data_IF_415434865663
#
_entry.id   IF_415434865663
#
_cell.length_a   1.000
_cell.length_b   1.000
_cell.length_c   1.000
_cell.angle_alpha   90.00
_cell.angle_beta   90.00
_cell.angle_gamma   90.00
#
_symmetry.space_group_name_H-M   'P 1'
#
loop_
_entity.id
_entity.type
_entity.pdbx_description
1 polymer ?
#
# COMPACT_ATOMS: atom_id res chain seq x y z
N UNK A 1 89.63 -6.52 27.53
CA UNK A 1 88.82 -5.62 27.80
C UNK A 1 88.59 -5.92 25.93
N UNK A 2 87.81 -6.64 25.71
CA UNK A 2 87.14 -7.19 24.26
C UNK A 2 85.93 -7.83 23.85
N UNK A 3 84.99 -7.98 25.43
CA UNK A 3 83.35 -8.06 25.34
C UNK A 3 82.30 -7.17 25.31
N UNK A 4 82.74 -6.08 25.33
CA UNK A 4 81.69 -4.46 25.25
C UNK A 4 81.31 -4.42 23.45
N UNK A 5 82.41 -4.68 23.12
CA UNK A 5 82.25 -4.17 21.16
C UNK A 5 81.00 -4.89 20.80
N UNK A 6 81.58 -6.18 20.98
CA UNK A 6 80.83 -7.34 20.31
C UNK A 6 79.31 -7.38 21.02
N UNK A 7 78.97 -7.01 22.10
CA UNK A 7 77.50 -7.23 22.88
C UNK A 7 77.18 -6.22 22.04
N UNK A 8 77.58 -4.61 21.84
CA UNK A 8 77.19 -3.63 20.98
C UNK A 8 76.83 -3.87 19.51
N UNK A 9 77.83 -4.49 19.17
CA UNK A 9 77.45 -4.80 17.63
C UNK A 9 76.18 -5.66 17.23
N UNK A 10 76.06 -6.64 18.66
CA UNK A 10 75.07 -7.47 18.25
C UNK A 10 73.64 -6.92 18.75
N UNK A 11 73.50 -5.99 19.38
CA UNK A 11 72.70 -5.13 19.74
C UNK A 11 72.05 -4.52 18.75
N UNK A 12 73.00 -3.27 18.77
CA UNK A 12 72.54 -2.90 16.64
C UNK A 12 72.07 -3.72 15.86
N UNK A 13 73.12 -4.78 15.64
CA UNK A 13 72.02 -5.38 14.04
C UNK A 13 70.93 -6.42 14.75
N UNK A 14 70.84 -6.65 15.76
CA UNK A 14 69.28 -6.84 16.12
C UNK A 14 68.28 -6.39 16.16
N UNK A 15 68.11 -4.33 16.89
CA UNK A 15 67.71 -3.50 16.36
C UNK A 15 67.79 -3.11 14.57
N UNK A 16 68.75 -3.46 13.81
CA UNK A 16 68.34 -2.88 12.45
C UNK A 16 67.88 -3.84 11.71
N UNK A 17 67.37 -5.58 12.46
CA UNK A 17 66.79 -6.07 12.28
C UNK A 17 65.20 -6.70 12.59
N UNK A 18 65.03 -5.77 13.59
CA UNK A 18 63.71 -5.26 14.24
C UNK A 18 62.90 -3.99 13.40
N UNK A 19 63.49 -3.43 12.80
CA UNK A 19 62.84 -2.18 12.41
C UNK A 19 62.05 -3.07 10.87
N UNK A 20 62.45 -3.40 9.77
CA UNK A 20 61.46 -3.76 9.32
C UNK A 20 60.15 -4.78 9.69
N UNK A 21 59.95 -4.98 10.63
CA UNK A 21 59.10 -6.01 11.70
C UNK A 21 57.79 -5.16 12.18
N UNK A 22 58.21 -3.66 12.21
CA UNK A 22 57.35 -3.23 12.91
C UNK A 22 56.37 -2.35 11.66
N UNK A 23 56.95 -2.83 9.72
CA UNK A 23 56.51 -1.88 8.92
C UNK A 23 55.23 -2.52 8.26
N UNK A 24 54.83 -3.32 8.92
CA UNK A 24 53.58 -4.37 8.34
C UNK A 24 52.08 -4.57 9.38
N UNK A 25 51.65 -4.41 10.15
CA UNK A 25 51.06 -4.52 11.58
C UNK A 25 49.81 -3.53 12.11
N UNK A 26 49.56 -2.21 11.45
CA UNK A 26 48.55 -1.26 11.12
C UNK A 26 48.24 -0.71 9.91
N UNK A 27 46.63 -1.09 9.59
CA UNK A 27 45.86 -0.77 8.59
C UNK A 27 45.82 -1.84 7.73
N UNK A 28 44.16 -2.31 7.69
CA UNK A 28 43.32 -2.49 7.00
C UNK A 28 42.72 -3.48 7.83
N UNK A 29 41.93 -2.81 9.30
CA UNK A 29 40.81 -2.63 9.47
C UNK A 29 39.89 -2.05 8.78
N UNK A 30 38.83 -2.50 8.76
CA UNK A 30 38.05 -1.92 7.48
C UNK A 30 37.33 -0.53 8.54
N UNK A 31 37.40 0.40 8.33
CA UNK A 31 36.87 1.75 8.88
C UNK A 31 35.07 1.44 9.38
N UNK A 32 35.00 0.93 10.56
CA UNK A 32 33.81 0.27 11.11
C UNK A 32 32.59 2.04 10.87
N UNK A 33 31.63 2.07 10.10
CA UNK A 33 31.19 3.31 10.20
C UNK A 33 30.03 2.95 11.17
N UNK A 34 29.79 4.31 11.86
CA UNK A 34 28.73 3.94 13.32
C UNK A 34 27.58 4.76 13.33
N UNK A 35 26.60 4.92 13.67
CA UNK A 35 25.58 5.71 13.63
C UNK A 35 25.77 7.24 13.51
N UNK A 36 26.73 7.38 14.61
CA UNK A 36 27.34 8.41 15.11
C UNK A 36 27.97 9.56 13.92
N UNK A 37 28.29 8.42 12.97
CA UNK A 37 28.98 9.44 11.42
C UNK A 37 27.94 9.79 10.88
N UNK A 38 26.43 9.60 10.84
CA UNK A 38 25.44 10.28 10.00
C UNK A 38 24.42 11.11 10.80
N UNK A 39 23.74 12.20 10.47
CA UNK A 39 22.66 12.92 11.10
C UNK A 39 21.77 12.92 9.51
N UNK A 40 20.55 12.65 10.24
CA UNK A 40 19.19 12.47 9.75
C UNK A 40 18.28 13.69 10.41
N UNK A 41 17.97 14.20 9.17
CA UNK A 41 16.87 15.59 9.56
C UNK A 41 15.86 15.70 8.59
N UNK A 42 14.52 15.47 9.13
CA UNK A 42 14.33 15.92 10.63
C UNK A 42 14.21 15.02 11.79
N UNK A 43 14.66 14.73 12.91
CA UNK A 43 14.84 13.63 14.19
C UNK A 43 14.19 13.31 14.40
N UNK A 44 12.32 13.40 13.98
CA UNK A 44 11.07 12.86 13.92
C UNK A 44 10.42 12.93 12.59
N UNK A 45 10.11 11.55 11.68
CA UNK A 45 9.55 11.64 10.49
C UNK A 45 8.29 11.90 10.54
N UNK A 46 7.78 12.71 10.00
CA UNK A 46 6.15 12.45 9.66
C UNK A 46 5.10 11.32 9.12
N UNK A 47 4.60 10.13 9.56
CA UNK A 47 4.58 9.31 8.90
C UNK A 47 3.31 9.45 8.00
N UNK A 48 3.20 8.86 6.72
CA UNK A 48 2.55 8.64 5.89
C UNK A 48 2.31 9.99 4.74
N UNK A 49 3.22 10.86 5.03
CA UNK A 49 3.47 11.89 3.74
C UNK A 49 4.70 12.09 2.99
N UNK A 50 4.94 12.30 2.11
CA UNK A 50 6.12 12.34 1.68
C UNK A 50 6.57 13.67 2.56
N UNK A 51 8.18 13.88 2.55
CA UNK A 51 8.54 14.99 2.87
C UNK A 51 10.16 15.38 3.38
N UNK A 52 10.81 16.19 3.10
CA UNK A 52 12.33 16.11 2.64
C UNK A 52 13.17 15.31 4.07
N UNK A 53 14.21 14.61 3.67
CA UNK A 53 14.67 14.11 4.61
C UNK A 53 15.93 14.09 3.70
N UNK A 54 16.82 15.33 4.96
CA UNK A 54 18.21 15.23 4.97
C UNK A 54 19.29 14.34 5.48
N UNK A 55 19.92 13.69 4.67
CA UNK A 55 20.91 12.60 5.40
C UNK A 55 22.26 13.52 5.41
N UNK A 56 23.26 13.53 6.19
CA UNK A 56 24.47 14.33 6.49
C UNK A 56 25.29 13.28 6.77
N UNK A 57 26.71 13.26 6.34
CA UNK A 57 27.64 12.42 6.55
C UNK A 57 28.63 12.90 7.25
N UNK A 58 29.32 12.48 8.08
CA UNK A 58 30.67 13.27 8.92
C UNK A 58 31.82 11.95 8.20
N UNK A 59 31.86 10.90 7.38
CA UNK A 59 32.88 10.19 6.95
C UNK A 59 32.49 9.97 6.07
N UNK A 60 33.29 9.20 4.46
CA UNK A 60 33.07 8.55 3.38
C UNK A 60 31.82 7.34 3.63
N UNK A 61 30.70 7.27 3.29
CA UNK A 61 29.86 6.30 3.64
C UNK A 61 28.62 5.92 2.39
N UNK A 62 28.06 5.04 2.34
CA UNK A 62 26.71 4.88 1.42
C UNK A 62 26.16 4.88 2.59
N UNK A 63 25.04 5.18 1.98
CA UNK A 63 23.64 5.00 2.71
C UNK A 63 22.15 4.49 1.99
N UNK A 64 21.46 2.96 2.67
CA UNK A 64 20.83 3.03 2.19
C UNK A 64 19.49 3.24 2.38
N UNK A 65 18.29 3.64 1.61
CA UNK A 65 17.16 3.95 2.38
C UNK A 65 15.97 3.37 1.75
N UNK A 66 15.37 2.14 2.76
CA UNK A 66 14.08 1.30 2.11
C UNK A 66 13.09 1.79 1.98
N UNK A 67 12.57 2.94 1.83
CA UNK A 67 11.31 3.63 1.71
C UNK A 67 10.81 4.15 0.35
N UNK A 68 10.06 4.51 -0.14
CA UNK A 68 9.07 4.94 -1.13
C UNK A 68 9.97 6.29 -1.29
N UNK A 69 10.13 6.76 -2.38
CA UNK A 69 11.16 8.42 -2.87
C UNK A 69 10.59 8.48 -4.05
N UNK A 70 9.83 10.35 -3.89
CA UNK A 70 9.48 10.84 -4.55
C UNK A 70 11.04 11.29 -5.34
N UNK A 71 11.17 10.95 -6.41
CA UNK A 71 12.38 11.26 -7.05
C UNK A 71 11.90 12.41 -8.01
N UNK A 72 12.59 13.99 -8.19
CA UNK A 72 12.37 14.68 -8.68
C UNK A 72 12.73 15.06 -9.86
N UNK A 73 13.76 14.58 -10.33
CA UNK A 73 14.22 14.35 -11.68
C UNK A 73 13.84 13.98 -12.49
N UNK A 74 13.19 12.83 -12.54
CA UNK A 74 12.17 11.66 -13.28
C UNK A 74 10.58 11.92 -12.88
N UNK A 75 10.18 12.62 -11.91
CA UNK A 75 8.76 12.93 -11.16
C UNK A 75 8.29 11.63 -11.03
N UNK A 76 8.90 10.67 -10.89
CA UNK A 76 8.33 9.19 -10.21
C UNK A 76 8.52 8.97 -8.63
N UNK A 77 7.91 8.22 -8.18
CA UNK A 77 7.83 7.37 -7.22
C UNK A 77 8.77 6.26 -7.42
N UNK A 78 10.07 5.81 -6.76
CA UNK A 78 10.79 4.29 -7.06
C UNK A 78 10.46 4.27 -5.57
N UNK A 79 10.82 2.66 -5.39
CA UNK A 79 11.19 1.74 -3.75
C UNK A 79 12.77 1.94 -3.82
N UNK A 80 13.02 2.35 -2.48
CA UNK A 80 14.31 2.69 -1.86
C UNK A 80 15.40 3.68 -3.00
N UNK A 81 16.22 3.44 -2.87
CA UNK A 81 17.93 4.35 -3.37
C UNK A 81 19.23 4.01 -2.12
N UNK A 82 20.28 3.83 -3.02
CA UNK A 82 21.55 4.04 -2.21
C UNK A 82 21.94 5.37 -2.62
N UNK A 83 22.64 6.20 -1.75
CA UNK A 83 23.53 7.46 -1.90
C UNK A 83 24.70 7.06 -1.30
N UNK A 84 25.94 7.38 -2.11
CA UNK A 84 27.05 7.69 -1.36
C UNK A 84 27.39 8.98 -0.92
N UNK A 85 28.07 9.38 -0.15
CA UNK A 85 28.16 10.41 0.42
C UNK A 85 29.82 10.36 0.94
N UNK A 86 30.21 11.62 0.36
CA UNK A 86 31.57 11.87 1.18
C UNK A 86 31.94 12.51 2.44
N UNK A 87 32.41 12.46 3.15
CA UNK A 87 32.51 13.32 4.43
C UNK A 87 32.36 14.95 4.46
N UNK A 88 31.15 14.85 4.87
CA UNK A 88 30.82 16.67 4.66
C UNK A 88 29.84 16.68 3.57
N UNK A 89 29.89 15.82 3.30
CA UNK A 89 28.52 15.72 1.87
C UNK A 89 26.51 15.85 3.07
N UNK A 90 26.12 15.90 2.47
CA UNK A 90 24.36 15.84 2.70
C UNK A 90 23.77 15.84 1.27
N UNK A 91 22.49 15.12 1.43
CA UNK A 91 21.39 14.60 0.41
C UNK A 91 20.36 14.76 1.11
N UNK A 92 19.14 15.75 0.18
CA UNK A 92 18.02 15.83 0.73
C UNK A 92 17.19 14.92 -0.39
N UNK A 93 16.14 13.88 0.51
CA UNK A 93 15.39 13.30 -0.37
C UNK A 93 14.00 13.26 0.21
N UNK A 94 13.23 13.19 -0.62
CA UNK A 94 11.26 13.23 -0.56
C UNK A 94 11.54 11.78 -0.37
N UNK A 95 11.39 11.50 0.90
CA UNK A 95 10.73 10.16 1.62
C UNK A 95 9.24 9.83 2.05
N UNK A 96 8.68 8.68 1.82
CA UNK A 96 7.40 8.24 2.54
C UNK A 96 7.49 7.66 3.76
N UNK A 97 7.70 8.13 5.19
CA UNK A 97 8.11 7.55 6.24
C UNK A 97 6.71 6.66 6.20
N UNK A 98 6.88 5.35 6.91
CA UNK A 98 5.69 4.28 6.67
C UNK A 98 4.46 5.41 7.84
N UNK A 99 3.33 4.99 7.27
CA UNK A 99 2.34 5.04 8.21
C UNK A 99 1.98 4.25 9.53
N UNK A 100 2.32 3.15 9.61
CA UNK A 100 1.46 2.53 10.54
C UNK A 100 2.88 1.79 11.53
N UNK A 101 4.40 2.60 11.39
CA UNK A 101 4.82 2.38 12.53
C UNK A 101 5.57 3.74 13.15
N UNK A 102 6.62 3.52 14.04
CA UNK A 102 7.16 4.44 14.63
C UNK A 102 8.71 4.43 14.50
N UNK A 103 8.97 3.45 13.78
CA UNK A 103 10.43 3.61 13.90
C UNK A 103 10.96 3.62 12.41
N UNK A 104 11.42 4.23 11.58
CA UNK A 104 12.35 4.15 10.66
C UNK A 104 14.03 3.51 10.75
N UNK A 105 14.05 2.99 9.49
CA UNK A 105 15.63 2.26 9.62
C UNK A 105 16.30 2.73 8.59
N UNK A 106 17.22 3.42 8.44
CA UNK A 106 18.41 3.68 7.47
C UNK A 106 19.63 2.96 7.55
N UNK A 107 19.93 2.14 6.39
CA UNK A 107 21.16 1.26 6.43
C UNK A 107 22.11 2.03 6.27
N UNK A 108 23.30 1.73 7.11
CA UNK A 108 24.81 2.66 6.50
C UNK A 108 26.23 1.81 6.51
N UNK A 109 26.97 2.06 5.87
CA UNK A 109 27.94 1.01 5.54
C UNK A 109 29.08 1.58 4.75
N UNK A 110 30.15 0.89 4.73
CA UNK A 110 31.68 1.53 3.51
C UNK A 110 31.03 2.42 2.43
N UNK A 111 31.42 3.36 1.91
CA UNK A 111 31.64 4.21 1.01
C UNK A 111 31.64 3.09 -0.78
N UNK A 112 30.91 3.32 -1.25
CA UNK A 112 30.35 2.48 -2.48
C UNK A 112 30.03 0.97 -2.60
N UNK A 113 29.10 1.04 -1.32
CA UNK A 113 28.66 -0.65 -0.66
C UNK A 113 27.24 -0.93 -2.16
N UNK A 114 27.90 -2.27 -2.36
CA UNK A 114 26.74 -2.21 -3.46
C UNK A 114 25.59 -3.02 -3.58
N UNK A 115 26.20 -4.06 -2.13
CA UNK A 115 24.79 -5.01 -1.57
C UNK A 115 24.46 -5.07 0.03
N UNK A 116 22.71 -5.46 -0.09
CA UNK A 116 22.55 -4.34 1.38
C UNK A 116 21.57 -5.78 1.56
N UNK A 117 21.37 -5.65 3.05
CA UNK A 117 20.67 -7.00 3.85
C UNK A 117 18.94 -6.06 3.65
N UNK A 118 18.65 -6.63 3.67
CA UNK A 118 16.68 -6.58 3.60
C UNK A 118 15.83 -7.67 4.46
N UNK A 119 14.92 -6.76 5.02
CA UNK A 119 13.48 -7.78 5.98
C UNK A 119 13.10 -8.62 4.63
N UNK A 120 12.44 -10.11 5.52
CA UNK A 120 11.52 -10.68 4.52
C UNK A 120 10.16 -9.82 4.38
N UNK A 121 9.38 -9.98 3.56
CA UNK A 121 7.99 -9.20 3.24
C UNK A 121 7.13 -9.36 4.16
N UNK A 122 7.10 -11.00 4.78
CA UNK A 122 6.21 -10.49 6.41
C UNK A 122 6.62 -9.97 7.45
N UNK A 123 7.58 -8.73 7.54
CA UNK A 123 8.47 -8.67 8.41
C UNK A 123 8.33 -6.83 8.58
N UNK A 124 8.33 -6.54 9.11
CA UNK A 124 8.54 -4.89 9.60
C UNK A 124 9.88 -4.47 9.77
N UNK A 125 10.40 -3.24 8.95
CA UNK A 125 11.27 -2.75 9.65
C UNK A 125 12.01 -2.74 11.43
N UNK A 126 10.45 -2.39 11.80
CA UNK A 126 10.95 -2.27 13.73
C UNK A 126 11.12 -3.91 14.02
N UNK A 127 10.70 -4.97 13.42
CA UNK A 127 10.89 -6.12 14.11
C UNK A 127 11.95 -6.37 13.61
N UNK A 128 12.20 -6.29 12.18
CA UNK A 128 13.77 -6.11 11.71
C UNK A 128 14.85 -5.87 12.78
N UNK A 129 15.33 -4.76 13.09
CA UNK A 129 16.30 -3.89 13.89
C UNK A 129 15.95 -4.18 15.27
N UNK A 130 14.65 -4.98 15.90
CA UNK A 130 14.61 -5.49 17.17
C UNK A 130 15.24 -6.77 17.19
N UNK A 131 15.25 -7.82 16.35
CA UNK A 131 15.71 -9.03 16.13
C UNK A 131 17.32 -9.34 15.98
N UNK A 132 18.07 -7.76 16.08
CA UNK A 132 19.33 -7.44 15.12
C UNK A 132 19.72 -7.96 13.92
N UNK A 133 18.48 -8.07 13.00
CA UNK A 133 19.05 -7.87 11.48
C UNK A 133 20.18 -7.19 10.99
N UNK A 134 20.38 -6.11 11.36
CA UNK A 134 21.80 -5.53 10.73
C UNK A 134 23.07 -6.23 11.49
N UNK A 135 23.03 -7.16 11.90
CA UNK A 135 24.17 -8.14 12.60
C UNK A 135 24.05 -9.64 11.99
N UNK A 136 23.02 -10.07 11.10
CA UNK A 136 22.74 -11.16 10.54
C UNK A 136 23.61 -11.50 9.11
N UNK A 137 24.30 -12.35 9.03
CA UNK A 137 24.66 -12.84 7.48
C UNK A 137 23.50 -13.26 6.33
N UNK A 138 22.16 -14.15 7.50
CA UNK A 138 21.28 -14.90 6.27
C UNK A 138 20.24 -14.32 5.91
N UNK A 139 20.42 -12.45 6.06
CA UNK A 139 19.24 -12.10 5.70
C UNK A 139 19.46 -12.23 4.21
N UNK A 140 17.80 -12.08 3.37
CA UNK A 140 17.33 -11.64 2.01
C UNK A 140 18.53 -10.39 1.62
N UNK A 141 18.86 -10.68 0.20
CA UNK A 141 20.00 -8.58 0.07
C UNK A 141 19.20 -8.36 -1.31
N UNK A 142 19.21 -7.04 -1.51
CA UNK A 142 19.42 -6.08 -2.91
C UNK A 142 20.76 -5.54 -2.74
N UNK A 143 20.71 -5.72 -4.43
CA UNK A 143 22.08 -5.02 -5.25
C UNK A 143 21.61 -3.60 -5.61
N UNK A 144 22.42 -2.71 -5.56
CA UNK A 144 22.27 -1.29 -6.07
C UNK A 144 22.45 -1.35 -7.89
N UNK A 145 21.45 -0.76 -8.44
CA UNK A 145 21.48 -0.43 -9.59
C UNK A 145 21.40 1.13 -9.67
N UNK A 146 22.85 1.36 -10.94
CA UNK A 146 22.76 2.83 -11.44
C UNK A 146 21.53 3.39 -11.52
N UNK A 147 21.36 4.48 -11.24
CA UNK A 147 20.13 5.48 -12.33
C UNK A 147 20.55 5.80 -13.73
N UNK A 148 19.15 6.09 -14.02
CA UNK A 148 19.02 6.61 -15.65
C UNK A 148 19.29 7.98 -15.82
N UNK A 149 20.16 8.08 -16.63
CA UNK A 149 20.42 9.65 -16.78
C UNK A 149 21.21 10.35 -15.66
N UNK A 150 21.78 10.26 -14.93
CA UNK A 150 22.01 10.57 -13.48
C UNK A 150 20.97 10.96 -12.38
N UNK A 151 20.09 10.62 -12.68
CA UNK A 151 19.52 10.14 -11.50
C UNK A 151 19.37 9.15 -10.59
N UNK A 152 18.84 9.36 -9.32
CA UNK A 152 19.09 8.47 -7.96
C UNK A 152 19.00 7.14 -8.26
N UNK A 153 19.95 6.23 -7.61
CA UNK A 153 20.00 5.07 -7.61
C UNK A 153 18.73 3.79 -7.57
N UNK A 154 18.54 2.73 -8.21
CA UNK A 154 17.74 1.86 -7.94
C UNK A 154 18.27 0.69 -6.53
N UNK A 155 17.56 -0.32 -6.65
CA UNK A 155 17.35 -1.32 -6.34
C UNK A 155 16.93 -2.43 -6.98
N UNK A 156 17.45 -3.68 -7.02
CA UNK A 156 16.99 -5.03 -7.47
C UNK A 156 17.44 -6.14 -6.33
N UNK A 157 16.15 -7.29 -6.94
CA UNK A 157 16.36 -8.19 -5.60
C UNK A 157 18.11 -8.91 -6.35
N UNK A 158 18.71 -9.60 -5.16
CA UNK A 158 20.04 -9.90 -4.87
C UNK A 158 19.66 -11.45 -4.03
N UNK A 159 20.92 -12.48 -4.10
CA UNK A 159 20.78 -13.82 -3.57
C UNK A 159 22.32 -13.10 -2.00
N UNK A 160 22.78 -11.61 -2.48
CA UNK A 160 23.36 -11.12 -1.56
C UNK A 160 23.51 -10.22 -0.70
N UNK A 161 23.33 -10.31 0.63
CA UNK A 161 23.07 -9.49 1.38
C UNK A 161 23.66 -8.10 1.92
N UNK A 162 25.37 -8.68 1.10
CA UNK A 162 26.49 -7.68 1.74
C UNK A 162 26.94 -8.14 3.16
N UNK A 163 26.55 -9.15 3.88
CA UNK A 163 26.65 -8.83 5.68
C UNK A 163 26.24 -7.97 6.23
N UNK A 164 27.15 -7.83 7.23
CA UNK A 164 26.56 -6.69 8.28
C UNK A 164 26.28 -5.25 8.08
N UNK A 165 25.30 -4.61 8.43
CA UNK A 165 25.67 -3.06 8.39
C UNK A 165 25.23 -2.27 9.80
N UNK A 166 25.64 -0.83 9.68
CA UNK A 166 25.25 -0.29 10.76
C UNK A 166 23.82 0.37 10.15
N UNK A 167 22.92 0.20 11.42
CA UNK A 167 21.14 0.62 11.46
C UNK A 167 21.02 2.26 11.92
N UNK A 168 20.59 2.87 11.30
CA UNK A 168 20.27 4.26 11.93
C UNK A 168 19.17 4.33 12.13
N UNK A 169 18.17 4.38 13.61
CA UNK A 169 16.67 4.20 13.66
C UNK A 169 16.27 5.44 13.58
N UNK A 170 15.27 6.33 13.02
CA UNK A 170 14.50 7.41 13.56
C UNK A 170 13.02 7.38 13.77
N UNK A 171 12.23 7.90 14.82
CA UNK A 171 11.43 7.81 15.06
C UNK A 171 10.87 8.58 14.17
N UNK A 172 9.31 7.96 13.98
CA UNK A 172 8.13 8.21 12.98
C UNK A 172 7.01 8.83 14.07
N UNK A 173 5.96 9.89 13.69
CA UNK A 173 5.19 10.03 14.46
C UNK A 173 4.40 10.33 13.16
N UNK A 174 2.84 9.92 13.12
CA UNK A 174 1.94 10.31 12.44
C UNK A 174 0.95 11.41 13.28
N UNK A 175 0.55 12.21 12.33
CA UNK A 175 -0.10 13.76 13.02
C UNK A 175 -0.76 13.53 12.99
N UNK A 176 -2.00 14.23 13.14
CA UNK A 176 -3.30 14.17 13.68
C UNK A 176 -3.71 15.30 13.38
N UNK A 177 -5.40 15.35 12.61
CA UNK A 177 -5.65 16.65 12.16
C UNK A 177 -6.43 17.40 13.52
N UNK A 178 -6.52 18.85 13.90
CA UNK A 178 -6.46 19.67 15.14
C UNK A 178 -7.77 19.26 14.90
N UNK A 179 -8.69 19.14 14.16
CA UNK A 179 -10.62 19.10 13.96
C UNK A 179 -11.20 18.15 14.75
N UNK A 180 -10.17 17.06 15.06
CA UNK A 180 -10.79 15.33 15.22
C UNK A 180 -10.34 15.52 16.56
N UNK A 181 -10.93 14.43 17.43
CA UNK A 181 -10.58 14.07 18.69
C UNK A 181 -10.19 12.67 18.34
N UNK A 182 -9.56 12.11 19.68
CA UNK A 182 -8.73 10.53 19.34
C UNK A 182 -10.37 9.73 19.13
N UNK A 183 -11.50 9.96 20.14
CA UNK A 183 -12.61 9.35 19.92
C UNK A 183 -13.22 9.33 18.00
N UNK A 184 -13.05 10.34 18.05
CA UNK A 184 -13.63 10.67 16.24
C UNK A 184 -12.69 10.17 15.36
N UNK A 185 -11.71 9.21 15.60
CA UNK A 185 -10.59 8.59 14.80
C UNK A 185 -9.53 9.68 14.29
N UNK A 186 -9.59 10.57 14.77
CA UNK A 186 -8.48 11.77 14.68
C UNK A 186 -6.73 10.94 14.43
N UNK A 187 -6.56 9.93 15.08
CA UNK A 187 -5.55 9.48 14.98
C UNK A 187 -4.83 8.99 13.43
N UNK A 188 -6.54 8.70 12.34
CA UNK A 188 -6.48 8.04 11.28
C UNK A 188 -6.75 9.25 10.23
N UNK A 189 -6.42 10.98 10.66
CA UNK A 189 -6.35 11.53 9.79
C UNK A 189 -5.69 12.61 9.03
N UNK A 190 -4.82 11.82 9.13
CA UNK A 190 -3.55 12.62 8.19
C UNK A 190 -2.76 11.70 7.64
N UNK A 191 -2.31 11.85 6.15
CA UNK A 191 -1.12 11.07 5.19
C UNK A 191 -1.79 10.78 3.67
N UNK A 192 -1.11 10.55 2.89
CA UNK A 192 -1.71 10.38 1.53
C UNK A 192 -2.80 9.22 1.64
N UNK A 193 -2.93 8.43 2.25
CA UNK A 193 -4.40 7.31 2.47
C UNK A 193 -4.74 7.20 3.91
N UNK A 194 -5.35 7.84 4.21
CA UNK A 194 -5.97 7.84 5.72
C UNK A 194 -7.65 7.40 5.88
N UNK A 195 -7.56 7.00 7.02
CA UNK A 195 -8.67 6.17 7.53
C UNK A 195 -10.24 7.51 7.85
N UNK A 196 -9.79 8.59 8.28
CA UNK A 196 -11.20 9.42 8.23
C UNK A 196 -11.42 10.24 7.25
N UNK A 197 -10.65 10.12 6.09
CA UNK A 197 -11.30 10.10 4.56
C UNK A 197 -12.09 9.36 4.21
N UNK A 198 -11.76 7.88 4.33
CA UNK A 198 -12.85 6.40 4.16
C UNK A 198 -13.80 6.81 4.90
N UNK A 199 -13.91 6.96 6.40
CA UNK A 199 -14.84 7.16 7.17
C UNK A 199 -15.94 8.45 6.56
N UNK A 200 -15.48 9.39 6.17
CA UNK A 200 -15.92 10.61 5.51
C UNK A 200 -16.95 9.96 4.51
N UNK A 201 -16.63 9.43 3.17
CA UNK A 201 -16.75 8.77 2.02
C UNK A 201 -18.20 7.87 2.36
N UNK A 202 -17.69 7.12 3.55
CA UNK A 202 -18.58 6.31 3.68
C UNK A 202 -20.18 6.93 4.79
N UNK A 203 -19.59 7.71 5.08
CA UNK A 203 -20.74 8.63 6.35
C UNK A 203 -21.81 9.77 5.14
N UNK A 204 -21.48 10.10 4.05
CA UNK A 204 -21.52 11.00 3.33
C UNK A 204 -22.99 9.95 2.07
N UNK A 205 -22.16 8.70 1.58
CA UNK A 205 -23.03 7.66 1.03
C UNK A 205 -24.50 7.06 1.86
N UNK A 206 -23.87 6.92 2.92
CA UNK A 206 -24.64 5.64 3.99
C UNK A 206 -25.47 6.79 4.80
N UNK A 207 -25.54 8.17 4.68
CA UNK A 207 -26.66 9.32 5.09
C UNK A 207 -28.02 8.74 5.09
N UNK A 208 -28.22 8.30 6.22
CA UNK A 208 -29.98 7.70 6.44
C UNK A 208 -30.64 9.00 6.76
N UNK A 209 -30.19 9.64 7.25
CA UNK A 209 -31.00 11.66 7.47
C UNK A 209 -32.36 11.63 6.26
N UNK A 210 -33.67 11.27 6.61
CA UNK A 210 -34.43 11.49 5.65
C UNK A 210 -34.60 12.88 4.89
N UNK A 211 -34.22 13.09 3.99
CA UNK A 211 -35.08 14.16 2.77
C UNK A 211 -36.03 14.25 1.96
N UNK A 212 -37.01 15.30 2.81
CA UNK A 212 -38.51 15.49 2.06
C UNK A 212 -38.11 16.24 0.49
N UNK A 213 -37.37 16.74 0.08
CA UNK A 213 -37.14 17.15 -0.87
C UNK A 213 -36.07 16.03 -2.06
N UNK A 214 -35.40 15.03 -1.17
CA UNK A 214 -35.18 13.72 -2.07
C UNK A 214 -36.21 12.85 -2.83
N UNK A 215 -36.90 12.94 -4.20
CA UNK A 215 -37.62 12.06 -4.54
C UNK A 215 -37.34 10.85 -5.23
N UNK A 216 -36.14 10.11 -4.51
CA UNK A 216 -35.64 8.91 -5.13
C UNK A 216 -35.71 8.02 -4.12
N UNK A 217 -34.66 8.31 -3.39
CA UNK A 217 -34.56 7.48 -2.00
C UNK A 217 -35.31 8.07 -0.51
N UNK A 218 -34.99 9.44 -1.00
CA UNK A 218 -35.73 10.00 0.41
C UNK A 218 -34.61 10.43 1.08
N UNK A 219 -33.76 9.93 1.25
CA UNK A 219 -32.46 9.92 2.16
C UNK A 219 -31.64 11.56 1.71
N UNK A 220 -30.42 12.03 2.92
CA UNK A 220 -29.30 13.22 2.02
C UNK A 220 -28.25 11.99 1.59
N UNK A 221 -27.76 10.92 1.57
CA UNK A 221 -26.75 10.16 1.12
C UNK A 221 -27.03 9.39 -0.29
N UNK A 222 -26.56 8.67 -0.61
CA UNK A 222 -26.64 7.84 -1.92
C UNK A 222 -27.42 6.35 -1.85
N UNK A 223 -29.09 6.21 -1.30
CA UNK A 223 -29.05 5.05 -0.23
C UNK A 223 -30.01 3.99 -1.68
N UNK A 224 -30.12 3.20 -1.45
CA UNK A 224 -30.79 1.79 -2.22
C UNK A 224 -30.43 1.67 -3.63
N UNK A 225 -29.02 1.44 -3.71
CA UNK A 225 -28.17 1.49 -5.12
C UNK A 225 -28.17 -0.19 -5.70
N UNK A 226 -29.50 -0.45 -5.77
CA UNK A 226 -29.86 -1.69 -6.44
C UNK A 226 -29.60 -1.67 -7.73
N UNK A 227 -28.70 -2.64 -8.52
CA UNK A 227 -28.67 -2.52 -9.84
C UNK A 227 -29.24 -3.20 -10.55
N UNK A 228 -30.11 -3.39 -11.74
CA UNK A 228 -30.94 -3.73 -12.59
C UNK A 228 -32.09 -3.60 -12.79
N UNK A 229 -32.62 -3.17 -12.49
CA UNK A 229 -34.27 -2.31 -12.13
C UNK A 229 -34.21 -1.14 -12.62
N UNK A 230 -34.04 -0.61 -13.23
CA UNK A 230 -34.15 0.73 -13.63
C UNK A 230 -34.53 1.50 -12.58
N UNK A 231 -33.46 1.48 -11.46
CA UNK A 231 -33.54 2.42 -9.99
C UNK A 231 -33.19 3.60 -10.32
N UNK A 232 -34.21 4.50 -10.03
CA UNK A 232 -33.63 6.28 -9.98
C UNK A 232 -32.22 6.28 -9.14
N UNK A 233 -32.25 5.49 -7.83
CA UNK A 233 -31.19 5.88 -6.78
C UNK A 233 -29.97 5.55 -7.06
N UNK A 234 -29.71 4.12 -8.20
CA UNK A 234 -28.82 3.56 -8.40
C UNK A 234 -27.90 4.77 -9.14
N UNK A 235 -28.93 4.83 -10.74
CA UNK A 235 -28.46 6.09 -11.32
C UNK A 235 -27.61 7.17 -10.38
N UNK A 236 -28.29 7.85 -9.32
CA UNK A 236 -28.38 9.05 -8.66
C UNK A 236 -26.78 8.97 -8.13
N UNK A 237 -26.67 7.91 -7.17
CA UNK A 237 -25.49 7.72 -6.88
C UNK A 237 -24.17 7.40 -7.75
N UNK A 238 -24.37 7.18 -9.11
CA UNK A 238 -23.44 7.18 -10.05
C UNK A 238 -22.94 8.13 -10.45
N UNK A 239 -24.51 9.76 -10.87
CA UNK A 239 -23.68 10.39 -10.93
C UNK A 239 -22.84 11.48 -10.18
N UNK A 240 -22.90 11.07 -9.19
CA UNK A 240 -22.37 11.58 -7.82
C UNK A 240 -20.77 10.96 -7.65
N UNK A 241 -20.96 9.49 -8.31
CA UNK A 241 -19.79 8.91 -7.78
C UNK A 241 -18.59 9.04 -9.32
N UNK A 242 -19.35 9.46 -10.67
CA UNK A 242 -18.70 10.35 -12.05
C UNK A 242 -18.10 11.48 -11.63
N UNK A 243 -18.91 12.43 -11.15
CA UNK A 243 -18.23 13.51 -10.55
C UNK A 243 -17.26 13.87 -9.45
N UNK A 244 -17.45 12.79 -8.42
CA UNK A 244 -16.50 12.38 -7.65
C UNK A 244 -14.83 12.49 -8.36
N UNK A 245 -15.17 11.33 -9.25
CA UNK A 245 -13.75 11.21 -9.84
C UNK A 245 -13.32 11.84 -10.60
N UNK A 246 -14.08 12.57 -11.65
CA UNK A 246 -13.82 14.07 -12.58
C UNK A 246 -13.00 14.71 -11.91
N UNK A 247 -14.10 14.81 -10.82
CA UNK A 247 -13.18 16.63 -9.30
C UNK A 247 -11.65 16.46 -9.09
N UNK A 248 -11.41 14.67 -8.69
CA UNK A 248 -10.00 14.46 -8.78
C UNK A 248 -8.89 14.62 -10.26
N UNK A 249 -9.55 15.37 -10.94
CA UNK A 249 -8.85 15.16 -12.59
C UNK A 249 -8.61 14.11 -12.98
N UNK A 250 -9.42 12.67 -12.50
CA UNK A 250 -9.29 11.67 -13.41
C UNK A 250 -10.17 11.49 -15.20
N UNK A 251 -10.05 10.70 -16.15
CA UNK A 251 -10.36 10.56 -17.32
C UNK A 251 -11.32 9.87 -16.88
N UNK A 252 -12.98 10.01 -16.72
CA UNK A 252 -13.93 9.03 -16.36
C UNK A 252 -14.61 8.42 -17.40
N UNK A 253 -14.62 7.39 -17.49
CA UNK A 253 -14.93 6.42 -18.63
C UNK A 253 -16.03 5.22 -18.26
N UNK A 254 -17.27 5.09 -18.51
CA UNK A 254 -18.57 5.01 -18.06
C UNK A 254 -18.79 3.63 -18.88
N UNK A 255 -19.11 2.17 -18.35
CA UNK A 255 -19.01 1.44 -19.99
C UNK A 255 -21.13 0.80 -19.51
N UNK A 256 -21.47 1.71 -19.93
CA UNK A 256 -23.29 1.05 -19.50
C UNK A 256 -23.41 -0.11 -20.79
N UNK A 257 -23.99 -1.58 -20.04
CA UNK A 257 -24.59 -2.35 -20.75
C UNK A 257 -25.53 -2.90 -20.04
N UNK A 258 -26.31 -4.00 -20.65
CA UNK A 258 -27.24 -4.89 -20.67
C UNK A 258 -27.20 -6.31 -20.34
N UNK A 259 -27.57 -7.04 -19.29
CA UNK A 259 -27.05 -8.84 -18.79
C UNK A 259 -28.14 -9.35 -19.32
N UNK A 260 -28.16 -10.29 -20.17
CA UNK A 260 -29.45 -10.99 -20.62
C UNK A 260 -28.52 -12.46 -20.23
N UNK A 261 -29.23 -12.96 -19.53
CA UNK A 261 -28.92 -15.32 -19.43
C UNK A 261 -29.70 -15.91 -19.66
N UNK A 262 -29.83 -16.63 -20.81
CA UNK A 262 -30.51 -17.49 -21.28
C UNK A 262 -30.46 -18.59 -20.31
N UNK A 263 -29.86 -18.45 -19.31
CA UNK A 263 -29.70 -19.60 -18.45
C UNK A 263 -30.17 -19.47 -17.07
N UNK A 264 -30.35 -18.89 -16.69
CA UNK A 264 -31.04 -18.05 -15.25
C UNK A 264 -32.19 -17.13 -15.81
N UNK A 265 -32.90 -16.76 -17.12
CA UNK A 265 -33.61 -16.38 -17.38
C UNK A 265 -33.85 -14.82 -16.81
N UNK A 266 -32.32 -14.65 -15.92
CA UNK A 266 -32.39 -12.81 -15.59
C UNK A 266 -31.54 -11.77 -16.30
N UNK A 267 -32.79 -11.04 -16.60
CA UNK A 267 -32.26 -9.64 -17.33
C UNK A 267 -32.17 -8.23 -16.06
N UNK A 268 -30.95 -8.14 -16.76
CA UNK A 268 -30.93 -6.69 -15.75
C UNK A 268 -30.90 -5.67 -17.14
N UNK A 269 -31.45 -4.69 -16.88
CA UNK A 269 -32.54 -4.07 -18.25
C UNK A 269 -31.10 -3.01 -18.16
N UNK A 270 -30.26 -2.66 -17.17
CA UNK A 270 -29.43 -1.78 -17.74
C UNK A 270 -28.02 -1.72 -16.25
N UNK A 271 -27.36 -1.89 -16.37
CA UNK A 271 -26.24 -1.52 -15.48
C UNK A 271 -24.71 -0.79 -16.00
N UNK A 272 -24.13 -0.12 -15.47
CA UNK A 272 -23.04 0.93 -15.49
C UNK A 272 -21.88 0.24 -14.53
N UNK A 273 -20.49 0.36 -15.10
CA UNK A 273 -19.27 0.50 -14.14
C UNK A 273 -18.75 1.78 -14.39
N UNK A 274 -18.05 2.44 -13.68
CA UNK A 274 -18.04 4.09 -13.32
C UNK A 274 -15.90 3.64 -12.57
N UNK A 275 -15.36 3.74 -14.14
CA UNK A 275 -13.78 3.78 -14.11
C UNK A 275 -13.45 5.22 -13.77
N UNK A 276 -12.15 5.47 -13.34
CA UNK A 276 -11.16 6.90 -13.52
C UNK A 276 -10.01 6.30 -13.40
N UNK A 277 -9.72 6.98 -15.08
CA UNK A 277 -8.29 6.35 -15.29
C UNK A 277 -7.43 7.56 -15.23
N UNK A 278 -5.88 6.97 -14.56
CA UNK A 278 -4.83 8.16 -14.89
C UNK A 278 -3.63 6.88 -15.58
N UNK A 279 -3.92 7.74 -17.07
CA UNK A 279 -3.25 7.08 -17.82
C UNK A 279 -1.54 7.44 -17.82
N UNK A 280 -0.69 6.55 -17.59
CA UNK A 280 0.88 6.73 -17.57
C UNK A 280 1.45 6.88 -18.56
N UNK A 281 2.47 8.06 -17.88
CA UNK A 281 3.58 8.61 -19.26
C UNK A 281 4.25 7.83 -19.69
N UNK A 282 4.86 6.55 -19.53
CA UNK A 282 5.91 5.60 -20.06
C UNK A 282 5.41 4.67 -20.98
N UNK A 283 4.11 3.80 -19.98
CA UNK A 283 3.47 2.49 -20.40
C UNK A 283 1.69 2.86 -20.61
N UNK A 284 1.09 3.54 -21.01
CA UNK A 284 0.12 3.98 -20.85
C UNK A 284 -0.86 2.22 -21.38
N UNK A 285 -0.64 1.43 -21.96
CA UNK A 285 -1.11 0.51 -22.28
C UNK A 285 -0.72 -0.90 -21.06
N UNK A 286 -0.08 -0.57 -19.90
CA UNK A 286 0.02 -1.21 -18.51
C UNK A 286 -0.84 -0.69 -17.56
N UNK A 287 -1.76 -1.61 -16.82
CA UNK A 287 -2.87 -0.92 -15.81
C UNK A 287 -2.70 -1.64 -14.55
N UNK A 288 -2.82 -0.93 -13.62
CA UNK A 288 -2.59 -0.99 -12.60
C UNK A 288 -4.17 -0.73 -11.69
N UNK A 289 -4.97 -1.79 -11.15
CA UNK A 289 -6.70 -1.65 -11.26
C UNK A 289 -6.95 -1.67 -10.26
N UNK A 290 -7.59 -0.88 -9.39
CA UNK A 290 -8.13 -0.72 -7.92
C UNK A 290 -10.04 -0.76 -8.20
N UNK A 291 -10.07 -1.84 -7.54
CA UNK A 291 -11.92 -2.45 -8.20
C UNK A 291 -12.32 -2.14 -6.49
N UNK A 292 -13.57 -2.22 -6.75
CA UNK A 292 -14.84 -1.93 -5.62
C UNK A 292 -16.16 -2.01 -6.34
N UNK A 293 -17.10 -2.83 -6.01
CA UNK A 293 -18.38 -2.47 -6.59
C UNK A 293 -19.31 -1.41 -5.56
N UNK A 294 -20.09 -0.67 -6.11
CA UNK A 294 -20.89 0.43 -5.55
C UNK A 294 -22.34 0.13 -5.70
N UNK A 295 -22.60 -0.78 -6.10
CA UNK A 295 -23.96 -1.48 -6.38
C UNK A 295 -24.49 -2.18 -4.98
N UNK A 296 -25.84 -2.25 -4.50
CA UNK A 296 -25.85 -2.59 -3.21
C UNK A 296 -26.92 -3.58 -3.09
N UNK A 297 -26.98 -5.17 -2.62
CA UNK A 297 -27.94 -5.64 -2.13
C UNK A 297 -29.29 -5.66 -1.68
N UNK A 298 -30.59 -5.49 -2.38
CA UNK A 298 -31.28 -4.90 -1.52
C UNK A 298 -32.42 -5.81 -0.59
N UNK A 299 -32.72 -4.92 0.04
CA UNK A 299 -33.39 -5.83 1.24
C UNK A 299 -34.69 -6.76 1.11
N UNK A 300 -34.85 -7.98 1.70
CA UNK A 300 -36.06 -9.04 1.22
C UNK A 300 -37.22 -8.06 1.58
N UNK A 301 -38.01 -7.77 0.58
CA UNK A 301 -39.49 -7.24 0.24
C UNK A 301 -40.00 -8.55 1.65
N UNK A 302 -40.62 -7.80 2.23
CA UNK A 302 -41.70 -8.70 3.71
C UNK A 302 -43.10 -9.12 3.29
N UNK A 303 -42.84 -9.07 1.68
CA UNK A 303 -44.32 -10.20 1.36
C UNK A 303 -43.62 -11.11 0.15
N UNK A 304 -43.50 -12.46 0.64
CA UNK A 304 -43.31 -13.71 -0.86
C UNK A 304 -42.01 -14.60 -0.61
N UNK A 305 -42.02 -15.78 0.11
CA UNK A 305 -41.32 -16.62 0.36
C UNK A 305 -39.69 -16.62 0.90
N UNK A 306 -39.88 -18.19 1.13
CA UNK A 306 -38.38 -18.57 1.68
C UNK A 306 -37.02 -17.96 0.74
N UNK A 307 -36.07 -17.27 1.29
CA UNK A 307 -34.94 -17.12 0.94
C UNK A 307 -33.79 -18.43 0.42
N UNK A 308 -34.30 -19.70 0.30
CA UNK A 308 -33.81 -20.73 0.12
C UNK A 308 -34.25 -21.25 -1.31
N UNK A 309 -35.35 -20.26 -1.44
CA UNK A 309 -36.07 -21.15 -2.70
C UNK A 309 -36.00 -20.01 -3.92
N UNK A 310 -35.51 -18.58 -3.52
CA UNK A 310 -35.51 -17.85 -4.76
C UNK A 310 -33.96 -16.71 -4.78
N UNK A 311 -33.32 -17.39 -4.30
CA UNK A 311 -31.99 -16.42 -4.08
C UNK A 311 -31.92 -15.76 -3.13
N UNK A 312 -30.76 -15.98 -2.04
CA UNK A 312 -30.98 -15.24 -0.35
C UNK A 312 -30.45 -13.59 -1.01
N UNK A 313 -31.60 -12.84 -0.25
CA UNK A 313 -31.27 -11.24 -0.44
C UNK A 313 -30.99 -11.14 1.00
N UNK A 314 -29.88 -11.10 1.78
CA UNK A 314 -29.89 -10.18 2.90
C UNK A 314 -29.20 -9.00 3.11
N UNK A 315 -29.95 -7.95 1.80
CA UNK A 315 -28.98 -6.73 1.24
C UNK A 315 -29.57 -5.84 2.14
N UNK A 316 -29.14 -4.00 2.33
CA UNK A 316 -29.34 -2.99 2.72
C UNK A 316 -30.05 -2.17 2.18
N UNK A 317 -30.50 -0.53 2.74
CA UNK A 317 -30.95 0.67 2.06
C UNK A 317 -29.34 1.15 2.15
N UNK A 318 -28.50 0.78 2.71
CA UNK A 318 -26.81 1.59 2.68
C UNK A 318 -25.86 1.02 2.14
N UNK A 319 -25.73 -0.65 2.62
CA UNK A 319 -24.77 -1.28 1.67
C UNK A 319 -23.39 -0.68 2.78
N UNK A 320 -23.32 -0.70 3.88
CA UNK A 320 -22.06 0.03 4.62
C UNK A 320 -21.00 -0.36 5.04
N UNK A 321 -21.35 -1.92 5.31
CA UNK A 321 -19.88 -2.94 5.07
C UNK A 321 -19.84 -3.53 3.45
N UNK A 322 -21.25 -3.69 2.14
CA UNK A 322 -20.70 -4.32 1.47
C UNK A 322 -22.19 -3.54 0.52
N UNK A 323 -21.41 -2.61 -0.11
CA UNK A 323 -19.34 -2.42 -0.62
C UNK A 323 -19.47 -0.95 -0.90
N UNK A 324 -20.35 -0.04 0.08
CA UNK A 324 -20.01 1.34 0.68
C UNK A 324 -18.73 1.66 1.03
N UNK A 325 -17.76 0.74 2.20
CA UNK A 325 -16.74 0.76 2.73
C UNK A 325 -15.59 0.39 1.32
N UNK A 326 -15.55 -0.68 0.56
CA UNK A 326 -14.82 -0.54 -0.66
C UNK A 326 -14.20 0.19 -1.65
N UNK A 327 -15.82 0.88 -2.33
CA UNK A 327 -15.96 1.93 -2.60
C UNK A 327 -15.27 3.42 -2.07
N UNK A 328 -15.30 3.45 -1.05
CA UNK A 328 -14.93 4.77 -0.64
C UNK A 328 -13.30 4.51 -0.13
N UNK A 329 -13.18 3.24 0.09
CA UNK A 329 -11.60 3.06 -0.26
C UNK A 329 -10.75 3.16 -1.37
N UNK A 330 -11.90 2.92 -2.55
CA UNK A 330 -10.89 3.55 -3.70
C UNK A 330 -11.22 4.81 -4.24
N UNK A 331 -12.37 5.61 -3.99
CA UNK A 331 -12.31 7.05 -3.95
C UNK A 331 -11.10 7.67 -3.18
N UNK A 332 -10.95 6.86 -1.86
CA UNK A 332 -9.84 7.57 -1.40
C UNK A 332 -8.10 7.62 -1.53
N UNK A 333 -8.35 6.42 -2.35
CA UNK A 333 -6.93 6.10 -3.18
C UNK A 333 -6.73 6.84 -4.35
N UNK A 334 -8.34 6.89 -5.50
CA UNK A 334 -8.62 8.03 -6.48
C UNK A 334 -7.94 9.11 -5.87
N UNK A 335 -8.57 10.08 -5.11
CA UNK A 335 -8.01 11.09 -4.98
C UNK A 335 -6.87 11.37 -4.13
N UNK A 336 -6.18 10.58 -3.78
CA UNK A 336 -4.56 10.46 -3.28
C UNK A 336 -3.45 10.55 -4.51
N UNK A 337 -4.20 9.29 -5.17
CA UNK A 337 -3.04 9.19 -6.46
C UNK A 337 -3.06 10.07 -7.37
N UNK A 338 -4.53 10.18 -8.30
CA UNK A 338 -4.88 11.31 -9.21
C UNK A 338 -3.69 12.53 -9.44
N UNK A 339 -3.18 12.93 -8.78
CA UNK A 339 -2.30 13.85 -9.08
C UNK A 339 -1.23 13.91 -9.42
N UNK A 340 -0.48 11.96 -9.38
CA UNK A 340 0.71 12.10 -9.27
C UNK A 340 1.17 11.21 -11.08
N UNK A 341 2.30 11.67 -11.18
CA UNK A 341 2.73 10.96 -12.74
C UNK A 341 3.21 9.41 -12.19
N UNK A 342 2.32 8.63 -13.48
CA UNK A 342 2.94 6.96 -13.04
C UNK A 342 3.30 6.45 -14.50
N UNK A 343 4.33 5.83 -14.51
CA UNK A 343 5.01 5.31 -15.37
C UNK A 343 3.93 4.10 -15.87
N UNK A 344 3.01 3.39 -15.28
CA UNK A 344 1.58 2.40 -16.00
C UNK A 344 0.54 3.65 -15.67
N UNK A 345 -0.79 2.96 -16.32
CA UNK A 345 -1.88 3.72 -15.95
C UNK A 345 -2.67 3.33 -14.65
N UNK A 346 -2.93 3.97 -14.22
CA UNK A 346 -3.91 3.84 -12.71
C UNK A 346 -5.37 3.28 -13.08
N UNK A 347 -6.04 2.51 -12.98
CA UNK A 347 -7.40 2.83 -13.16
C UNK A 347 -8.15 1.98 -11.66
N UNK A 348 -8.90 3.24 -11.28
CA UNK A 348 -9.97 3.48 -10.10
C UNK A 348 -11.11 3.00 -10.81
N UNK A 349 -11.82 1.57 -10.38
CA UNK A 349 -13.26 0.97 -11.16
C UNK A 349 -14.11 0.79 -9.67
N UNK A 350 -15.34 1.17 -10.24
CA UNK A 350 -16.51 0.85 -9.31
C UNK A 350 -18.14 0.30 -10.49
N UNK A 351 -17.46 -1.16 -10.30
CA UNK A 351 -18.12 -2.37 -10.99
C UNK A 351 -19.75 -2.14 -10.41
N UNK A 352 -20.51 -2.51 -11.34
CA UNK A 352 -21.74 -2.60 -11.06
C UNK A 352 -22.55 -4.06 -11.45
N UNK A 353 -23.58 -4.73 -10.43
CA UNK A 353 -23.83 -5.47 -10.17
C UNK A 353 -23.10 -7.44 -9.70
N UNK A 354 -22.84 -6.81 -8.92
CA UNK A 354 -21.48 -7.79 -8.07
C UNK A 354 -22.28 -8.54 -7.17
N UNK A 355 -23.63 -7.93 -6.69
CA UNK A 355 -24.61 -8.98 -6.22
C UNK A 355 -25.26 -9.89 -6.82
N UNK A 356 -25.45 -9.14 -7.96
CA UNK A 356 -26.28 -10.05 -8.80
C UNK A 356 -25.13 -10.82 -10.17
N UNK A 357 -23.79 -11.19 -9.35
CA UNK A 357 -22.99 -12.50 -10.04
C UNK A 357 -22.11 -11.44 -11.03
N UNK A 358 -20.90 -10.49 -10.20
CA UNK A 358 -19.58 -10.18 -11.15
C UNK A 358 -19.98 -9.40 -12.45
N UNK A 359 -21.24 -9.08 -13.00
CA UNK A 359 -21.74 -8.98 -14.27
C UNK A 359 -20.92 -7.65 -14.44
N UNK A 360 -20.58 -6.62 -14.05
CA UNK A 360 -19.62 -5.40 -14.06
C UNK A 360 -18.15 -5.84 -14.42
N UNK A 361 -17.59 -6.32 -13.55
CA UNK A 361 -16.10 -7.23 -14.05
C UNK A 361 -16.40 -7.81 -14.67
N UNK A 362 -17.10 -8.99 -14.90
CA UNK A 362 -17.00 -9.78 -16.32
C UNK A 362 -17.14 -9.06 -17.72
N UNK A 363 -18.27 -8.01 -17.52
CA UNK A 363 -18.27 -6.96 -19.23
C UNK A 363 -16.70 -6.42 -18.93
N UNK A 364 -16.41 -5.45 -18.21
CA UNK A 364 -15.07 -4.48 -18.32
C UNK A 364 -14.06 -5.52 -18.92
N UNK A 365 -14.01 -6.88 -18.15
CA UNK A 365 -12.53 -7.85 -18.33
C UNK A 365 -13.02 -8.27 -19.87
N UNK A 366 -13.93 -8.65 -19.98
CA UNK A 366 -14.24 -9.28 -21.50
C UNK A 366 -14.39 -8.53 -23.17
N UNK A 367 -14.82 -7.53 -22.59
CA UNK A 367 -15.49 -6.36 -23.68
C UNK A 367 -14.55 -4.77 -23.54
N UNK A 368 -14.81 -4.84 -22.25
CA UNK A 368 -13.82 -3.33 -22.19
C UNK A 368 -12.02 -3.78 -22.60
N UNK A 369 -11.69 -4.39 -21.90
CA UNK A 369 -10.00 -4.80 -21.79
C UNK A 369 -10.06 -6.01 -22.94
N UNK A 370 -10.49 -7.27 -23.18
CA UNK A 370 -9.92 -7.77 -24.64
C UNK A 370 -10.25 -7.74 -25.52
N UNK A 371 -11.68 -7.06 -25.81
CA UNK A 371 -12.27 -6.68 -27.28
C UNK A 371 -12.13 -4.97 -28.02
N UNK A 372 -12.18 -4.63 -26.45
CA UNK A 372 -12.12 -2.69 -27.63
C UNK A 372 -10.99 -2.44 -27.10
N UNK A 373 -10.07 -2.57 -26.18
CA UNK A 373 -8.44 -2.67 -25.95
C UNK A 373 -7.45 -3.40 -25.84
N UNK A 374 -7.75 -4.71 -26.74
CA UNK A 374 -7.06 -5.59 -26.69
C UNK A 374 -4.99 -5.70 -26.48
N UNK A 375 -4.44 -4.32 -26.55
CA UNK A 375 -2.95 -3.65 -26.55
C UNK A 375 -3.15 -3.53 -24.79
N UNK A 376 -4.32 -3.72 -24.09
CA UNK A 376 -3.78 -3.66 -22.44
C UNK A 376 -3.32 -4.37 -21.56
N UNK A 377 -2.51 -4.49 -20.93
CA UNK A 377 -1.97 -5.44 -20.28
C UNK A 377 -2.25 -4.91 -18.55
N UNK A 378 -2.96 -5.86 -18.23
CA UNK A 378 -3.55 -5.75 -16.42
C UNK A 378 -2.47 -6.56 -15.97
N UNK A 379 -1.74 -5.44 -15.06
CA UNK A 379 -0.57 -5.97 -14.55
C UNK A 379 -0.62 -6.52 -13.08
N UNK A 380 -1.62 -5.91 -12.35
CA UNK A 380 -1.77 -5.69 -11.25
C UNK A 380 -3.62 -5.28 -11.16
N UNK A 381 -4.29 -6.15 -10.10
CA UNK A 381 -5.54 -5.98 -9.63
C UNK A 381 -5.91 -6.19 -8.05
N UNK A 382 -6.35 -5.11 -7.50
CA UNK A 382 -6.93 -4.97 -6.41
C UNK A 382 -8.31 -5.19 -5.78
N UNK A 383 -8.77 -5.65 -5.27
CA UNK A 383 -10.46 -5.81 -5.18
C UNK A 383 -10.51 -5.16 -3.84
N UNK A 384 -11.28 -4.32 -3.08
CA UNK A 384 -11.64 -4.23 -1.97
C UNK A 384 -13.40 -3.87 -1.81
N UNK A 385 -13.56 -5.43 -1.36
CA UNK A 385 -14.90 -5.85 -0.90
C UNK A 385 -15.16 -6.50 0.76
N UNK A 386 -16.53 -6.11 1.14
CA UNK A 386 -16.48 -6.20 2.38
C UNK A 386 -15.64 -5.91 3.81
N UNK A 387 -15.40 -4.22 3.88
CA UNK A 387 -14.32 -3.94 4.52
C UNK A 387 -14.56 -2.89 5.97
N UNK A 388 -13.43 -2.67 6.78
CA UNK A 388 -14.07 -1.92 7.81
C UNK A 388 -14.59 -2.21 9.21
N UNK A 389 -14.79 -3.81 9.42
CA UNK A 389 -15.17 -4.34 10.57
C UNK A 389 -13.98 -4.98 11.13
N UNK A 390 -13.90 -4.26 13.07
CA UNK A 390 -13.18 -4.71 13.76
C UNK A 390 -13.76 -6.33 14.53
N UNK A 391 -12.33 -6.55 14.61
CA UNK A 391 -12.54 -8.12 15.56
C UNK A 391 -12.26 -8.08 17.16
N UNK A 392 -13.15 -8.47 17.56
CA UNK A 392 -14.42 -9.14 17.46
C UNK A 392 -15.47 -8.74 16.25
N UNK A 393 -15.76 -9.27 15.34
CA UNK A 393 -16.76 -8.42 14.04
C UNK A 393 -17.95 -9.58 14.85
N UNK A 394 -19.29 -9.32 15.28
CA UNK A 394 -20.34 -10.09 15.50
C UNK A 394 -20.54 -10.30 14.07
N UNK A 395 -20.88 -11.89 14.05
CA UNK A 395 -20.98 -12.52 12.50
C UNK A 395 -22.01 -11.73 11.81
N UNK A 396 -21.74 -11.23 10.63
CA UNK A 396 -22.73 -10.31 9.77
C UNK A 396 -21.99 -11.09 8.20
N UNK A 397 -20.60 -11.62 8.21
CA UNK A 397 -20.43 -12.05 7.14
C UNK A 397 -20.77 -13.01 6.37
N UNK A 398 -21.38 -13.37 5.29
CA UNK A 398 -21.81 -14.59 4.98
C UNK A 398 -20.72 -15.79 4.56
N UNK A 399 -20.78 -17.02 5.22
CA UNK A 399 -20.00 -18.25 5.53
C UNK A 399 -21.21 -19.16 4.29
N UNK A 400 -19.58 -19.55 3.33
CA UNK A 400 -20.01 -20.46 2.63
C UNK A 400 -20.23 -20.17 0.94
N UNK A 401 -19.66 -20.65 0.03
CA UNK A 401 -19.63 -21.23 -1.53
C UNK A 401 -19.36 -19.88 -1.56
N UNK A 402 -17.75 -19.64 -2.00
CA UNK A 402 -17.59 -18.31 -2.91
C UNK A 402 -16.74 -17.41 -1.94
N UNK A 403 -17.06 -16.65 -0.78
CA UNK A 403 -16.64 -15.82 -0.13
C UNK A 403 -15.44 -16.45 0.84
N UNK A 404 -14.77 -17.30 0.95
CA UNK A 404 -13.80 -17.97 2.09
C UNK A 404 -13.70 -18.89 2.41
N UNK A 405 -14.46 -19.96 1.89
CA UNK A 405 -14.53 -21.64 2.57
C UNK A 405 -15.38 -21.76 3.66
N UNK A 406 -15.92 -22.82 4.05
CA UNK A 406 -17.66 -23.54 4.98
C UNK A 406 -18.24 -24.15 4.07
N UNK A 407 -18.59 -24.77 4.87
CA UNK A 407 -20.23 -25.15 4.64
C UNK A 407 -21.16 -24.67 4.16
N UNK A 408 -22.07 -24.75 2.99
CA UNK A 408 -23.41 -23.61 2.27
C UNK A 408 -24.42 -23.97 3.66
N UNK A 409 -25.14 -22.70 4.18
CA UNK A 409 -26.22 -22.59 4.65
C UNK A 409 -26.18 -21.75 5.88
N UNK A 410 -25.11 -21.67 6.25
CA UNK A 410 -25.20 -20.74 7.44
C UNK A 410 -25.67 -19.07 7.23
N UNK A 411 -26.09 -18.96 8.31
CA UNK A 411 -26.82 -17.69 9.18
C UNK A 411 -26.01 -16.92 9.64
N UNK A 412 -25.75 -15.10 8.89
CA UNK A 412 -24.95 -14.41 9.99
C UNK A 412 -25.27 -14.68 11.42
N UNK A 413 -24.68 -14.68 11.93
CA UNK A 413 -25.15 -14.72 13.60
C UNK A 413 -24.74 -13.87 14.05
N UNK A 414 -25.86 -12.33 14.49
CA UNK A 414 -25.22 -10.96 14.97
C UNK A 414 -24.92 -11.62 16.15
N UNK A 415 -24.29 -12.46 17.13
CA UNK A 415 -23.98 -12.54 18.47
C UNK A 415 -22.67 -12.68 18.06
N UNK A 416 -21.36 -12.12 19.20
CA UNK A 416 -20.40 -11.71 19.20
C UNK A 416 -19.48 -13.47 19.51
N UNK A 417 -19.29 -14.05 18.24
CA UNK A 417 -18.57 -15.23 18.20
C UNK A 417 -17.20 -15.00 19.37
N UNK A 418 -17.01 -15.01 19.89
CA UNK A 418 -15.49 -15.38 20.72
C UNK A 418 -14.20 -16.44 19.96
N UNK A 419 -15.15 -17.31 19.73
CA UNK A 419 -14.28 -18.18 19.25
C UNK A 419 -14.14 -18.44 17.29
N UNK A 420 -14.60 -17.66 17.02
CA UNK A 420 -14.88 -17.04 15.15
C UNK A 420 -14.10 -16.83 14.91
N UNK A 421 -14.19 -17.24 13.60
CA UNK A 421 -12.56 -17.42 12.96
C UNK A 421 -12.59 -15.60 12.16
N UNK A 422 -11.01 -15.06 12.01
CA UNK A 422 -9.54 -15.71 12.38
C UNK A 422 -9.18 -14.46 13.88
N UNK A 423 -8.50 -15.13 14.33
CA UNK A 423 -7.67 -15.17 16.10
C UNK A 423 -6.86 -14.01 15.65
N UNK A 424 -6.46 -13.11 16.92
CA UNK A 424 -5.60 -11.75 17.00
C UNK A 424 -4.23 -12.58 16.64
N UNK A 425 -3.56 -13.64 16.22
CA UNK A 425 -2.73 -14.30 16.25
C UNK A 425 -2.35 -14.76 14.90
N UNK A 426 -3.46 -14.42 13.82
CA UNK A 426 -3.58 -14.51 12.60
C UNK A 426 -3.76 -13.17 12.15
N UNK A 427 -2.52 -12.81 10.99
CA UNK A 427 -2.51 -11.25 10.74
C UNK A 427 -3.43 -11.38 9.49
N UNK A 428 -4.40 -11.20 9.37
CA UNK A 428 -5.30 -10.91 8.25
C UNK A 428 -5.49 -9.63 7.88
N UNK A 429 -4.30 -8.95 6.99
CA UNK A 429 -5.05 -7.06 6.35
C UNK A 429 -6.35 -8.08 5.28
N UNK A 430 -7.04 -6.77 5.13
CA UNK A 430 -7.62 -6.38 3.87
C UNK A 430 -7.68 -7.81 2.87
N UNK A 431 -8.45 -8.05 2.66
CA UNK A 431 -8.53 -9.59 1.50
C UNK A 431 -7.85 -8.87 -0.09
N UNK A 432 -7.28 -7.86 0.18
CA UNK A 432 -5.95 -7.97 -1.06
C UNK A 432 -6.03 -9.09 -2.19
N UNK A 433 -6.94 -9.60 -3.14
CA UNK A 433 -6.85 -9.74 -4.09
C UNK A 433 -5.98 -9.43 -5.13
N UNK A 434 -4.52 -9.46 -5.28
CA UNK A 434 -3.57 -9.43 -6.15
C UNK A 434 -3.80 -10.85 -7.10
N UNK A 435 -4.05 -9.95 -8.05
CA UNK A 435 -3.88 -11.07 -9.69
C UNK A 435 -2.61 -11.79 -9.56
N UNK A 436 -2.73 -12.65 -10.56
CA UNK A 436 -1.23 -13.36 -10.78
C UNK A 436 -0.47 -12.57 -11.39
N UNK A 437 0.57 -12.74 -10.88
CA UNK A 437 1.98 -12.04 -11.00
C UNK A 437 2.26 -13.12 -12.88
#
# INVERSE_FOLDING_TARGET
MAGSRVLQAILLVSLMFLAPISGCFGENEPEIISENDVVVTPAILSGGVFQGVTISADKDMSAFIPYLIQNEETGFVQNSTVVDLSAGDSVLLQILAPPRTDTAVILVGEYGRENWPVRTIDESWRSWYARDGFAMDDNPGVSRVAGINESIDTVTQSNLSGGPVTAVTVPIQRQMAAAYAEADGGRHSMGLVDGRTVFNYINVMSDDTPDPTDAIDGAVGYLDRWAGQGNAAYEDAAQYLIQTLENFGLEVITQRFVYESLMTGAQNPEAYNICGYRFGSVNPDKWMVFGAHFDIAPPVNGGMLDPHIFGRTYGTRVGAYDNTAGTSMVLSVAEAMASYETRNTMVFCLWSGEEGGKRGSDFWTDYWVKEDNPEVEVTNYVNLDMAGVNWPGGGGAPCGNGHGGGEGGCDPQPEIDPDGYPKDEEVWPMRVYIGPS
#
